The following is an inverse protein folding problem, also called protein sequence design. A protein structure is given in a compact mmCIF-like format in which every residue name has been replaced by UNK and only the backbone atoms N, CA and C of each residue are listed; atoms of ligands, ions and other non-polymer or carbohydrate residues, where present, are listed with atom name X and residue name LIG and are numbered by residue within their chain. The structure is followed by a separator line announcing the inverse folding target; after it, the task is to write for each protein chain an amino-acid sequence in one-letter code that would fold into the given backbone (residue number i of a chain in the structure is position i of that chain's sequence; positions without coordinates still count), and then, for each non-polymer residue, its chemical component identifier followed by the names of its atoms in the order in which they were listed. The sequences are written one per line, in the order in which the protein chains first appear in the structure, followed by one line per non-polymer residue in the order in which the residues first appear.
data_IF_674660242999
#
_entry.id   IF_674660242999
#
_cell.length_a   1.000
_cell.length_b   1.000
_cell.length_c   1.000
_cell.angle_alpha   90.00
_cell.angle_beta   90.00
_cell.angle_gamma   90.00
#
_symmetry.space_group_name_H-M   'P 1'
#
loop_
_entity.id
_entity.type
_entity.pdbx_description
1 polymer ?
#
# COMPACT_ATOMS: atom_id res chain seq x y z
N UNK A 1 -10.82 -10.16 3.42
CA UNK A 1 -9.76 -9.04 3.25
C UNK A 1 -8.53 -9.55 3.87
N UNK A 2 -8.34 -10.70 4.53
CA UNK A 2 -7.26 -10.96 5.11
C UNK A 2 -5.81 -11.49 4.11
N UNK A 3 -7.30 -11.83 2.87
CA UNK A 3 -5.60 -12.57 1.79
C UNK A 3 -5.56 -11.34 1.21
N UNK A 4 -6.57 -10.40 0.97
CA UNK A 4 -5.97 -9.20 0.12
C UNK A 4 -4.79 -8.40 0.53
N UNK A 5 -4.80 -8.65 2.39
CA UNK A 5 -3.68 -7.54 3.00
C UNK A 5 -2.29 -8.26 2.79
N UNK A 6 -2.52 -9.53 2.80
CA UNK A 6 -1.45 -10.60 2.52
C UNK A 6 -1.04 -10.54 1.28
N UNK A 7 -1.77 -10.21 0.44
CA UNK A 7 -1.59 -10.22 -1.22
C UNK A 7 -0.87 -8.88 -0.98
N UNK A 8 -1.06 -8.00 -0.73
CA UNK A 8 -0.48 -6.61 -0.42
C UNK A 8 1.03 -6.71 0.09
N UNK A 9 0.80 -7.54 1.22
CA UNK A 9 2.12 -7.16 1.70
C UNK A 9 3.48 -7.95 1.11
N UNK A 10 2.62 -9.32 0.55
CA UNK A 10 3.40 -10.05 -0.17
C UNK A 10 4.05 -9.44 -1.29
N UNK A 11 3.57 -8.27 -2.04
CA UNK A 11 4.18 -7.86 -3.07
C UNK A 11 4.91 -6.58 -2.30
N UNK A 12 4.68 -5.65 -1.57
CA UNK A 12 5.42 -4.86 -0.89
C UNK A 12 6.82 -5.26 -0.59
N UNK A 13 7.06 -6.93 0.13
CA UNK A 13 8.46 -7.43 0.78
C UNK A 13 8.72 -7.70 -0.59
N UNK A 14 8.26 -8.60 -1.87
CA UNK A 14 8.98 -8.90 -2.82
C UNK A 14 9.72 -7.24 -3.86
N UNK A 15 9.18 -6.38 -3.30
CA UNK A 15 9.72 -5.40 -4.05
C UNK A 15 10.82 -4.46 -2.93
N UNK A 16 10.76 -5.37 -2.01
CA UNK A 16 11.90 -4.68 -1.07
C UNK A 16 11.46 -3.01 -0.22
N UNK A 17 10.37 -2.88 -0.06
CA UNK A 17 9.55 -2.36 1.23
C UNK A 17 9.28 -2.71 2.54
N UNK A 18 10.04 -1.68 2.94
CA UNK A 18 9.74 -1.84 4.42
C UNK A 18 8.33 -1.61 4.68
N UNK A 19 7.82 -2.59 5.66
CA UNK A 19 6.33 -2.42 5.57
C UNK A 19 5.93 -2.90 6.53
N UNK A 20 4.67 -2.41 7.55
CA UNK A 20 4.78 -2.74 8.32
C UNK A 20 2.82 -2.68 8.34
N UNK A 21 1.71 -3.07 8.68
CA UNK A 21 0.25 -2.97 8.69
C UNK A 21 0.02 -2.75 10.29
N UNK A 22 -0.86 -1.28 10.04
CA UNK A 22 -1.20 -0.47 10.98
C UNK A 22 0.02 0.52 12.06
N UNK A 23 0.81 -0.34 12.25
CA UNK A 23 2.02 0.64 13.32
C UNK A 23 3.39 -0.20 13.45
N UNK A 24 4.06 0.53 13.31
CA UNK A 24 5.54 0.22 13.37
C UNK A 24 6.37 -0.19 14.49
N UNK A 25 6.33 -1.65 14.71
CA UNK A 25 6.95 -2.28 15.71
C UNK A 25 8.56 -2.38 16.10
N UNK A 26 9.17 -2.41 15.25
CA UNK A 26 10.74 -2.44 15.33
C UNK A 26 11.27 -1.14 15.47
N UNK A 27 12.96 -1.16 15.31
CA UNK A 27 13.30 0.25 15.57
C UNK A 27 13.03 0.88 13.87
N UNK A 28 13.36 2.33 14.38
CA UNK A 28 13.21 2.93 13.08
C UNK A 28 14.07 2.79 11.96
N UNK A 29 13.72 2.62 11.19
CA UNK A 29 15.23 2.79 9.87
C UNK A 29 14.38 2.91 8.64
N UNK A 30 15.18 3.98 8.38
CA UNK A 30 13.92 5.06 6.92
C UNK A 30 14.67 4.52 5.86
N UNK A 31 14.04 4.30 4.94
CA UNK A 31 12.72 4.75 4.72
C UNK A 31 11.82 3.36 5.39
N UNK A 32 10.66 3.76 6.24
CA UNK A 32 10.03 2.48 6.26
C UNK A 32 8.19 3.38 6.13
N UNK A 33 7.03 2.37 5.95
CA UNK A 33 6.13 2.35 5.51
C UNK A 33 4.96 1.97 6.41
N UNK A 34 4.07 2.69 6.68
CA UNK A 34 2.77 1.83 7.26
C UNK A 34 1.62 1.80 6.69
N UNK A 35 0.76 0.58 6.58
CA UNK A 35 -0.51 0.63 5.68
C UNK A 35 -1.34 0.46 6.30
N UNK A 36 -2.37 1.07 6.43
CA UNK A 36 -4.15 1.11 7.05
C UNK A 36 -4.84 0.69 5.58
N UNK A 37 -6.00 -0.21 6.26
CA UNK A 37 -7.43 -0.32 5.46
C UNK A 37 -8.42 0.34 5.14
N UNK A 38 -9.17 0.57 4.15
CA UNK A 38 -10.80 1.05 4.75
C UNK A 38 -11.63 0.55 3.36
N UNK A 39 -12.21 -1.12 4.44
CA UNK A 39 -12.88 -1.56 3.56
C UNK A 39 -14.26 -0.71 3.79
N UNK A 40 -14.43 -0.77 2.31
CA UNK A 40 -15.93 0.13 1.56
C UNK A 40 -17.10 -0.80 1.69
N UNK A 41 -18.14 -0.32 2.49
CA UNK A 41 -19.43 -1.05 2.56
C UNK A 41 -20.41 -1.06 0.99
N UNK A 42 -19.55 -1.00 0.17
CA UNK A 42 -19.90 -1.18 -1.26
C UNK A 42 -19.95 -2.13 -1.99
N UNK A 43 -20.86 -3.23 -2.14
CA UNK A 43 -20.90 -4.50 -3.17
C UNK A 43 -21.80 -4.62 -4.20
N UNK A 44 -20.94 -4.99 -5.14
CA UNK A 44 -21.47 -5.24 -6.71
C UNK A 44 -22.05 -6.30 -6.77
N UNK A 45 -23.08 -6.84 -7.47
CA UNK A 45 -23.83 -8.53 -7.42
C UNK A 45 -22.90 -9.64 -8.11
N UNK A 46 -21.46 -9.17 -8.44
CA UNK A 46 -20.69 -10.22 -9.01
C UNK A 46 -19.59 -10.56 -7.61
N UNK A 47 -19.69 -10.52 -6.38
CA UNK A 47 -19.60 -10.77 -5.23
C UNK A 47 -17.70 -9.81 -5.02
N UNK A 48 -18.03 -8.72 -5.50
CA UNK A 48 -16.81 -8.09 -5.61
C UNK A 48 -17.16 -6.80 -4.15
N UNK A 49 -15.84 -7.18 -3.74
CA UNK A 49 -15.35 -6.12 -2.87
C UNK A 49 -14.74 -4.89 -2.87
N UNK A 50 -14.94 -4.05 -2.86
CA UNK A 50 -13.65 -2.74 -2.62
C UNK A 50 -13.19 -1.92 -1.21
N UNK A 51 -12.26 -1.56 -1.76
CA UNK A 51 -11.30 -0.96 -0.16
C UNK A 51 -10.30 0.31 -0.96
N UNK A 52 -9.80 1.14 0.16
CA UNK A 52 -8.76 2.00 -0.04
C UNK A 52 -7.53 1.36 1.00
N UNK A 53 -6.60 1.58 0.17
CA UNK A 53 -4.71 0.87 1.12
C UNK A 53 -4.18 1.90 1.10
N UNK A 54 -3.82 2.91 2.46
CA UNK A 54 -3.13 3.65 2.48
C UNK A 54 -1.99 2.95 2.91
N UNK A 55 -0.51 3.85 2.17
CA UNK A 55 0.21 3.68 2.51
C UNK A 55 0.92 4.91 3.22
N UNK A 56 1.56 5.09 4.32
CA UNK A 56 2.06 6.42 4.92
C UNK A 56 3.88 6.05 4.98
N UNK A 57 4.76 6.34 4.84
CA UNK A 57 5.80 6.52 4.48
C UNK A 57 6.88 7.36 4.75
N UNK A 58 7.85 7.40 5.31
CA UNK A 58 8.60 8.11 6.29
C UNK A 58 10.09 7.91 5.70
N UNK A 59 10.81 9.36 5.56
CA UNK A 59 12.20 9.27 5.56
C UNK A 59 13.09 10.58 6.24
N UNK A 60 13.89 10.44 6.62
CA UNK A 60 14.80 11.33 7.55
C UNK A 60 15.97 11.70 6.27
N UNK A 61 16.62 13.15 6.33
CA UNK A 61 17.89 13.53 6.10
C UNK A 61 17.47 14.40 4.39
N UNK A 62 17.57 12.98 3.34
CA UNK A 62 17.23 13.14 2.09
C UNK A 62 15.73 12.83 1.45
N UNK A 63 14.92 13.18 0.70
CA UNK A 63 13.71 12.67 0.59
C UNK A 63 13.85 11.78 -0.66
N UNK A 64 15.04 11.67 -1.43
CA UNK A 64 15.16 10.76 -2.55
C UNK A 64 14.90 9.52 -2.31
N UNK A 65 15.37 8.78 -1.24
CA UNK A 65 15.21 7.34 -0.87
C UNK A 65 13.47 7.20 -0.76
N UNK A 66 12.75 8.09 -0.37
CA UNK A 66 11.74 7.91 0.10
C UNK A 66 10.82 7.94 -1.38
N UNK A 67 11.09 9.20 -2.44
CA UNK A 67 10.98 9.14 -4.09
C UNK A 67 10.75 7.70 -4.42
N UNK A 68 11.81 7.42 -4.22
CA UNK A 68 12.30 6.40 -5.21
C UNK A 68 11.57 5.05 -4.23
N UNK A 69 10.83 4.94 -3.64
CA UNK A 69 10.29 3.67 -2.61
C UNK A 69 9.05 4.13 -3.39
N UNK A 70 8.68 5.19 -3.35
CA UNK A 70 7.25 5.63 -3.95
C UNK A 70 7.11 5.14 -5.56
N UNK A 71 8.29 4.97 -6.08
CA UNK A 71 7.90 4.75 -7.72
C UNK A 71 8.09 3.49 -7.74
N UNK A 72 8.86 2.71 -6.81
CA UNK A 72 8.94 1.13 -7.02
C UNK A 72 7.34 0.51 -6.30
N UNK A 73 6.69 1.56 -5.58
CA UNK A 73 5.54 0.87 -5.01
C UNK A 73 4.45 1.00 -6.15
N UNK A 74 4.59 2.44 -7.22
CA UNK A 74 3.70 2.88 -8.33
C UNK A 74 3.61 1.34 -9.45
N UNK A 75 5.52 1.20 -9.45
CA UNK A 75 5.76 0.14 -10.73
C UNK A 75 4.61 -0.95 -9.96
N UNK A 76 4.54 -1.35 -9.22
CA UNK A 76 3.99 -2.80 -8.66
C UNK A 76 2.44 -3.07 -8.84
N UNK A 77 2.30 -1.59 -8.53
CA UNK A 77 0.41 -1.52 -8.25
C UNK A 77 -0.12 -0.88 -8.99
N UNK A 78 0.32 -0.36 -10.47
CA UNK A 78 0.09 0.91 -11.17
C UNK A 78 -1.34 -0.21 -11.85
N UNK A 79 -1.28 -1.64 -12.11
CA UNK A 79 -2.17 -2.07 -12.50
C UNK A 79 -2.26 -3.62 -12.45
N UNK A 80 -2.06 -3.85 -11.46
CA UNK A 80 -2.12 -5.61 -10.92
C UNK A 80 -3.09 -6.29 -10.35
N UNK A 81 -3.53 -7.33 -11.59
CA UNK A 81 -4.50 -8.07 -11.09
C UNK A 81 -3.90 -9.68 -11.33
N UNK A 82 -4.12 -10.08 -10.50
CA UNK A 82 -3.57 -11.41 -9.91
C UNK A 82 -4.63 -12.53 -9.28
N UNK A 83 -4.62 -13.87 -9.81
CA UNK A 83 -5.64 -15.01 -8.95
C UNK A 83 -5.14 -15.58 -8.16
N UNK A 84 -5.39 -16.05 -7.18
CA UNK A 84 -5.11 -16.90 -6.26
C UNK A 84 -6.41 -17.80 -5.95
N UNK A 85 -6.10 -18.76 -6.15
CA UNK A 85 -7.17 -20.18 -5.82
C UNK A 85 -8.51 -19.52 -6.22
N UNK A 86 -9.68 -19.34 -5.48
CA UNK A 86 -10.79 -19.04 -6.21
C UNK A 86 -11.01 -17.45 -5.59
N UNK A 87 -9.97 -16.45 -5.44
CA UNK A 87 -10.17 -15.31 -5.41
C UNK A 87 -9.47 -14.50 -6.36
N UNK A 88 -9.74 -12.96 -7.05
CA UNK A 88 -9.14 -12.47 -7.92
C UNK A 88 -9.16 -11.00 -7.16
N UNK A 89 -7.86 -10.22 -7.04
CA UNK A 89 -6.90 -9.35 -6.45
C UNK A 89 -7.11 -8.40 -7.47
N UNK A 90 -7.44 -6.79 -7.28
CA UNK A 90 -7.18 -6.00 -8.42
C UNK A 90 -6.74 -4.78 -7.76
N UNK A 91 -5.72 -4.53 -7.62
CA UNK A 91 -4.88 -3.12 -7.27
C UNK A 91 -4.08 -2.06 -8.09
N UNK A 92 -5.00 -1.16 -7.85
CA UNK A 92 -4.38 -0.05 -8.91
C UNK A 92 -3.91 1.52 -7.50
N UNK A 93 -2.77 1.51 -8.11
CA UNK A 93 -1.80 3.01 -7.49
C UNK A 93 -3.16 4.20 -7.84
N UNK A 94 -3.54 4.92 -7.48
CA UNK A 94 -4.49 6.19 -6.77
C UNK A 94 -3.39 7.42 -6.92
N UNK A 95 -2.80 7.37 -5.89
CA UNK A 95 -1.98 8.84 -5.84
C UNK A 95 -0.86 8.59 -4.83
N UNK A 96 -0.05 9.64 -4.91
CA UNK A 96 1.31 9.99 -4.34
C UNK A 96 1.13 11.59 -3.54
N UNK A 97 1.27 11.35 -2.09
CA UNK A 97 0.96 13.01 -2.00
C UNK A 97 1.81 13.58 -0.93
N UNK A 98 3.26 14.09 -1.17
CA UNK A 98 4.25 14.37 -0.22
C UNK A 98 3.64 15.41 0.96
N UNK A 99 3.32 14.61 2.25
CA UNK A 99 2.92 15.32 2.96
C UNK A 99 4.25 16.16 4.34
N UNK A 100 3.70 17.60 4.09
CA UNK A 100 4.76 18.44 5.06
C UNK A 100 4.40 18.00 6.81
N UNK A 101 5.96 18.23 7.04
CA UNK A 101 6.14 17.90 8.76
C UNK A 101 6.28 18.67 9.17
N UNK A 102 6.58 18.88 10.86
CA UNK A 102 6.52 19.85 11.74
C UNK A 102 8.54 19.95 11.31
N UNK A 103 9.12 19.04 11.05
CA UNK A 103 10.89 18.81 10.83
C UNK A 103 11.14 18.75 9.86
N UNK A 104 12.30 20.03 9.65
CA UNK A 104 12.82 19.89 8.32
C UNK A 104 13.32 19.24 7.34
N UNK A 105 13.66 18.04 8.31
CA UNK A 105 14.70 17.21 7.96
C UNK A 105 13.94 15.43 7.82
N UNK A 106 12.65 15.68 8.22
CA UNK A 106 11.77 14.46 8.15
C UNK A 106 10.61 14.35 7.31
N UNK A 107 10.75 13.77 6.20
CA UNK A 107 10.09 13.88 4.99
C UNK A 107 8.86 12.75 5.21
N UNK A 108 7.48 13.14 4.63
CA UNK A 108 6.29 12.04 4.74
C UNK A 108 5.71 11.79 3.25
N UNK A 109 5.19 10.98 2.89
CA UNK A 109 4.30 10.78 1.35
C UNK A 109 3.26 9.84 2.09
N UNK A 110 2.17 10.41 1.62
CA UNK A 110 0.97 9.01 1.47
C UNK A 110 0.60 8.67 0.23
N UNK A 111 0.79 7.52 -0.08
CA UNK A 111 0.15 6.51 -1.00
C UNK A 111 -1.35 5.79 -1.19
N UNK A 112 -1.85 6.46 -1.90
CA UNK A 112 -3.32 5.59 -1.96
C UNK A 112 -3.18 4.52 -3.04
N UNK A 113 -3.74 3.12 -2.38
CA UNK A 113 -3.95 2.44 -3.83
C UNK A 113 -5.86 1.70 -3.52
N UNK A 114 -6.32 1.58 -4.77
CA UNK A 114 -7.54 1.16 -4.85
C UNK A 114 -7.72 -0.28 -4.76
N UNK A 115 -8.28 -1.06 -4.28
CA UNK A 115 -8.22 -2.35 -4.23
C UNK A 115 -9.95 -2.72 -4.39
N UNK A 116 -9.89 -4.03 -5.26
CA UNK A 116 -11.20 -4.75 -5.68
C UNK A 116 -10.74 -6.39 -5.28
N UNK A 117 -11.61 -7.20 -4.59
CA UNK A 117 -11.36 -8.30 -4.38
C UNK A 117 -12.71 -9.09 -4.49
N UNK A 118 -12.48 -10.35 -5.81
CA UNK A 118 -13.64 -11.25 -5.92
C UNK A 118 -13.67 -12.12 -5.37
N UNK A 119 -14.55 -13.04 -5.05
CA UNK A 119 -14.73 -14.29 -4.69
C UNK A 119 -15.47 -15.48 -5.22
N UNK A 120 -14.55 -16.31 -5.74
CA UNK A 120 -15.47 -17.74 -6.52
C UNK A 120 -16.25 -18.38 -5.44
N UNK A 121 -16.82 -18.76 -5.95
CA UNK A 121 -18.28 -19.92 -5.15
C UNK A 121 -17.46 -21.25 -4.39
#
# INVERSE_FOLDING_TARGET
MVELLEFIGGKLEEAGIPYEYEEWTQAVSYPYFVGSFLESDYRYEDNCTVGTFTLDGWMRGSKIPLIEAGDRIKAVFQDLQEVQGERLFHVRFGSSLPIPTREADLFKITITLFTSEWKGE
#
